data_IF_504785011231
#
_entry.id   IF_504785011231
#
_cell.length_a   1.000
_cell.length_b   1.000
_cell.length_c   1.000
_cell.angle_alpha   90.00
_cell.angle_beta   90.00
_cell.angle_gamma   90.00
#
_symmetry.space_group_name_H-M   'P 1'
#
loop_
_entity.id
_entity.type
_entity.pdbx_description
1 polymer ?
#
# COMPACT_ATOMS: atom_id res chain seq x y z
N UNK A 1 15.13 14.50 3.83
CA UNK A 1 13.96 15.66 2.82
C UNK A 1 13.98 15.14 1.21
N UNK A 2 14.58 14.95 0.41
CA UNK A 2 14.19 14.46 -0.89
C UNK A 2 13.05 13.45 -1.36
N UNK A 3 13.53 12.68 -0.46
CA UNK A 3 12.20 11.16 0.06
C UNK A 3 10.56 11.52 0.15
N UNK A 4 10.87 12.78 1.21
CA UNK A 4 9.38 12.51 1.16
C UNK A 4 8.47 14.07 0.96
N UNK A 5 9.52 14.84 -0.04
CA UNK A 5 9.82 15.71 -0.96
C UNK A 5 8.62 14.64 -2.31
N UNK A 6 9.75 13.74 -2.86
CA UNK A 6 8.94 12.68 -3.74
C UNK A 6 7.43 12.17 -3.05
N UNK A 7 7.53 11.57 -2.00
CA UNK A 7 6.13 10.65 -1.59
C UNK A 7 5.16 11.68 -1.37
N UNK A 8 5.38 13.33 -1.30
CA UNK A 8 4.20 14.41 -1.03
C UNK A 8 3.46 14.58 -2.52
N UNK A 9 4.48 14.94 -3.04
CA UNK A 9 4.11 15.48 -4.92
C UNK A 9 3.61 14.46 -5.75
N UNK A 10 4.27 13.36 -5.16
CA UNK A 10 2.99 12.00 -5.44
C UNK A 10 1.85 11.55 -5.02
N UNK A 11 1.34 12.15 -3.77
CA UNK A 11 -0.01 12.29 -3.55
C UNK A 11 -0.79 13.00 -3.94
N UNK A 12 0.10 14.65 -4.08
CA UNK A 12 -0.82 15.56 -4.52
C UNK A 12 -1.07 14.98 -6.25
N UNK A 13 0.44 15.04 -7.07
CA UNK A 13 -0.42 14.55 -8.37
C UNK A 13 -1.52 13.26 -8.84
N UNK A 14 -1.64 12.66 -7.77
CA UNK A 14 -2.59 11.26 -7.49
C UNK A 14 -3.47 12.37 -7.80
N UNK A 15 -4.33 13.42 -6.88
CA UNK A 15 -5.31 13.97 -6.61
C UNK A 15 -5.63 15.12 -7.33
N UNK A 16 -4.27 15.18 -7.84
CA UNK A 16 -5.03 17.11 -8.52
C UNK A 16 -3.91 17.01 -9.97
N UNK A 17 -3.54 16.09 -10.50
CA UNK A 17 -2.89 15.56 -11.81
C UNK A 17 -1.57 16.77 -11.60
N UNK A 18 -1.57 17.52 -12.84
CA UNK A 18 0.05 18.45 -12.32
C UNK A 18 -0.20 19.24 -11.17
N UNK A 19 0.72 20.20 -10.67
CA UNK A 19 1.06 20.68 -9.24
C UNK A 19 1.89 21.71 -9.60
N UNK A 20 2.27 22.79 -9.10
CA UNK A 20 3.44 24.06 -8.93
C UNK A 20 4.74 23.16 -8.11
N UNK A 21 5.96 22.88 -9.27
CA UNK A 21 7.13 22.10 -8.48
C UNK A 21 7.81 23.03 -7.53
N UNK A 22 7.94 22.90 -5.92
CA UNK A 22 9.07 23.51 -5.72
C UNK A 22 10.17 22.81 -5.04
N UNK A 23 11.05 23.59 -5.33
CA UNK A 23 12.56 22.80 -4.40
C UNK A 23 13.38 23.43 -3.63
N UNK A 24 12.33 24.40 -3.30
CA UNK A 24 12.80 25.50 -2.07
C UNK A 24 11.65 26.18 -1.00
N UNK A 25 12.03 26.43 -0.08
CA UNK A 25 11.12 27.16 0.61
C UNK A 25 9.98 28.20 0.20
N UNK A 26 8.59 27.87 -0.07
CA UNK A 26 7.95 29.05 -0.83
C UNK A 26 7.48 30.16 0.64
N UNK A 27 8.06 31.40 0.32
CA UNK A 27 7.99 32.36 1.37
C UNK A 27 6.04 33.14 1.19
N UNK A 28 5.81 33.44 2.81
CA UNK A 28 4.57 34.12 2.37
C UNK A 28 4.73 35.60 1.21
N UNK A 29 5.93 36.12 1.38
CA UNK A 29 5.90 37.32 0.71
C UNK A 29 6.25 37.53 -1.06
N UNK A 30 6.29 35.85 -1.40
CA UNK A 30 7.10 35.46 -2.96
C UNK A 30 5.75 35.22 -3.41
N UNK A 31 5.21 36.43 -4.45
CA UNK A 31 4.37 36.58 -5.26
C UNK A 31 4.36 35.37 -6.21
N UNK A 32 5.98 35.38 -6.75
CA UNK A 32 6.01 34.62 -7.98
C UNK A 32 5.99 33.65 -7.50
N UNK A 33 6.09 32.81 -6.33
CA UNK A 33 5.90 31.10 -6.07
C UNK A 33 4.47 31.13 -5.92
N UNK A 34 3.85 32.19 -5.16
CA UNK A 34 2.54 32.05 -4.83
C UNK A 34 1.45 32.38 -5.99
N UNK A 35 2.06 32.63 -6.63
CA UNK A 35 0.54 32.68 -8.52
C UNK A 35 1.50 31.15 -9.03
N UNK A 36 2.42 31.24 -9.23
CA UNK A 36 3.16 29.89 -10.13
C UNK A 36 1.82 29.41 -10.23
N UNK A 37 2.01 29.21 -12.02
CA UNK A 37 1.36 28.48 -12.71
C UNK A 37 1.26 26.75 -12.08
N UNK A 38 0.28 25.71 -12.32
CA UNK A 38 0.77 24.40 -12.42
C UNK A 38 1.23 23.87 -12.95
N UNK A 39 2.83 23.36 -13.15
CA UNK A 39 3.72 22.52 -14.12
C UNK A 39 2.96 21.53 -14.33
N UNK A 40 3.02 20.29 -15.40
CA UNK A 40 2.45 19.62 -15.48
C UNK A 40 2.83 18.48 -15.09
N UNK A 41 2.10 17.50 -15.21
CA UNK A 41 2.00 15.98 -14.67
C UNK A 41 3.43 15.29 -14.96
N UNK A 42 3.88 15.61 -16.18
CA UNK A 42 5.32 14.87 -16.69
C UNK A 42 6.30 15.47 -16.12
N UNK A 43 6.38 16.68 -15.63
CA UNK A 43 7.35 17.37 -15.08
C UNK A 43 7.59 16.96 -13.97
N UNK A 44 6.47 17.31 -13.47
CA UNK A 44 6.66 17.02 -11.36
C UNK A 44 7.10 15.42 -11.41
N UNK A 45 6.65 14.56 -12.15
CA UNK A 45 6.37 13.19 -11.75
C UNK A 45 8.02 12.75 -12.14
N UNK A 46 8.92 13.36 -13.45
CA UNK A 46 10.21 13.48 -13.59
C UNK A 46 10.93 13.90 -12.33
N UNK A 47 10.41 15.02 -11.27
CA UNK A 47 11.16 15.78 -10.31
C UNK A 47 11.07 14.82 -9.52
N UNK A 48 10.26 13.80 -9.06
CA UNK A 48 9.62 12.77 -8.14
C UNK A 48 10.58 12.38 -8.42
N UNK A 49 10.62 11.09 -9.50
CA UNK A 49 11.77 10.25 -9.87
C UNK A 49 12.96 10.52 -9.75
N UNK A 50 13.46 11.97 -9.62
CA UNK A 50 14.66 12.28 -9.62
C UNK A 50 15.49 11.99 -8.11
N UNK A 51 14.25 12.64 -7.30
CA UNK A 51 14.07 12.85 -5.64
C UNK A 51 14.40 11.12 -5.16
N UNK A 52 13.71 10.50 -5.67
CA UNK A 52 13.43 8.83 -5.12
C UNK A 52 15.08 8.41 -5.70
N UNK A 53 15.62 8.81 -6.89
CA UNK A 53 16.90 8.27 -7.42
C UNK A 53 17.87 8.59 -6.46
N UNK A 54 18.06 9.59 -6.05
CA UNK A 54 18.91 10.14 -4.79
C UNK A 54 18.62 9.73 -3.75
N UNK A 55 17.62 9.41 -3.53
CA UNK A 55 17.08 8.89 -1.67
C UNK A 55 17.49 7.37 -1.76
N UNK A 56 17.65 6.80 -2.96
CA UNK A 56 17.92 5.37 -2.95
C UNK A 56 19.26 5.04 -3.19
N UNK A 57 19.96 6.50 -3.65
CA UNK A 57 21.57 6.12 -3.89
C UNK A 57 21.99 6.39 -2.29
N UNK A 58 21.25 7.70 -1.27
CA UNK A 58 21.97 8.38 -0.20
C UNK A 58 21.47 8.10 0.94
N UNK A 59 20.34 7.42 1.10
CA UNK A 59 20.19 7.03 2.68
C UNK A 59 20.35 5.54 2.99
N UNK A 60 20.82 5.98 4.13
CA UNK A 60 21.15 4.90 5.48
C UNK A 60 20.90 2.84 4.99
N UNK A 61 22.18 2.10 4.79
CA UNK A 61 21.68 0.91 4.26
C UNK A 61 22.18 -0.17 5.58
N UNK A 62 22.50 0.60 6.63
CA UNK A 62 23.31 -0.28 8.30
C UNK A 62 22.10 -1.24 8.56
N UNK A 63 22.73 -2.29 9.37
CA UNK A 63 21.25 -2.58 9.88
C UNK A 63 20.30 -2.53 11.05
N UNK A 64 21.63 -0.97 11.53
CA UNK A 64 20.73 -0.69 12.57
C UNK A 64 19.42 0.89 12.41
N UNK A 65 19.61 0.95 11.38
CA UNK A 65 18.10 1.35 10.17
C UNK A 65 17.42 0.26 9.69
N UNK A 66 17.59 -0.79 9.73
CA UNK A 66 16.27 -1.72 9.12
C UNK A 66 15.81 -2.47 10.47
N UNK A 67 15.00 -1.24 11.23
CA UNK A 67 13.63 -1.37 12.40
C UNK A 67 12.65 -1.00 11.22
N UNK A 68 12.32 -0.62 10.13
CA UNK A 68 11.34 -0.61 9.08
C UNK A 68 10.23 0.65 9.44
N UNK A 69 10.84 1.67 10.52
CA UNK A 69 10.49 2.84 11.04
C UNK A 69 10.54 3.62 10.94
N UNK A 70 12.24 3.85 9.99
CA UNK A 70 13.16 5.12 9.75
C UNK A 70 13.30 4.69 8.19
N UNK A 71 13.28 6.05 7.59
CA UNK A 71 13.69 6.08 6.00
C UNK A 71 15.29 5.38 6.29
N UNK A 72 14.91 4.53 5.09
CA UNK A 72 16.55 3.97 4.50
C UNK A 72 16.13 3.30 3.32
N UNK A 73 17.41 3.04 2.45
CA UNK A 73 17.30 2.70 1.10
C UNK A 73 16.39 1.86 0.93
N UNK A 74 16.15 0.69 1.17
CA UNK A 74 15.48 0.06 1.42
C UNK A 74 14.13 0.21 1.46
N UNK A 75 13.30 0.96 2.00
CA UNK A 75 12.66 1.80 1.88
C UNK A 75 12.10 2.23 1.08
N UNK A 76 13.03 3.24 0.25
CA UNK A 76 13.22 4.24 -0.50
C UNK A 76 12.71 3.38 -1.93
N UNK A 77 13.54 2.27 -2.35
CA UNK A 77 13.51 1.34 -3.15
C UNK A 77 11.96 0.86 -3.52
N UNK A 78 11.38 0.40 -2.25
CA UNK A 78 9.86 -0.17 -2.25
C UNK A 78 9.09 0.77 -2.57
N UNK A 79 9.31 2.21 -2.08
CA UNK A 79 8.50 3.37 -2.54
C UNK A 79 8.44 3.80 -4.08
N UNK A 80 9.73 4.24 -4.48
CA UNK A 80 9.94 3.52 -6.26
C UNK A 80 9.46 2.92 -6.82
N UNK A 81 9.61 1.68 -6.32
CA UNK A 81 8.80 0.42 -7.24
C UNK A 81 7.48 1.02 -6.98
N UNK A 82 7.10 1.20 -5.93
CA UNK A 82 5.13 1.64 -6.32
C UNK A 82 4.83 2.83 -6.80
N UNK A 83 5.50 3.76 -6.89
CA UNK A 83 5.62 5.18 -7.38
C UNK A 83 5.66 4.90 -8.99
N UNK A 84 6.78 4.63 -9.19
CA UNK A 84 7.23 4.18 -10.89
C UNK A 84 5.78 3.09 -11.45
N UNK A 85 5.68 1.75 -10.93
CA UNK A 85 4.71 0.91 -10.79
C UNK A 85 3.23 1.73 -11.33
N UNK A 86 2.71 2.96 -10.54
CA UNK A 86 1.25 4.01 -10.62
C UNK A 86 1.48 4.50 -11.85
N UNK A 87 2.61 5.33 -12.12
CA UNK A 87 3.10 6.32 -13.38
C UNK A 87 3.17 5.50 -13.78
N UNK A 88 3.73 4.27 -14.35
CA UNK A 88 3.88 3.44 -15.61
C UNK A 88 2.89 3.15 -16.35
N UNK A 89 1.66 2.67 -15.21
CA UNK A 89 0.03 2.14 -15.75
C UNK A 89 -0.54 3.03 -15.98
N UNK A 90 -0.69 3.84 -15.40
CA UNK A 90 -1.25 5.37 -15.16
C UNK A 90 -0.88 5.75 -17.03
N UNK A 91 0.13 6.38 -17.57
CA UNK A 91 0.72 6.31 -18.99
C UNK A 91 -0.08 5.51 -20.06
N UNK A 92 0.51 3.97 -19.26
CA UNK A 92 0.16 3.34 -20.23
C UNK A 92 -1.67 3.06 -20.32
N UNK A 93 -2.68 3.17 -19.92
CA UNK A 93 -4.10 2.88 -19.58
C UNK A 93 -4.53 4.41 -20.10
N UNK A 94 -4.08 5.75 -19.89
CA UNK A 94 -4.51 6.82 -20.32
C UNK A 94 -3.61 7.21 -21.19
N UNK A 95 -4.89 7.35 -22.62
CA UNK A 95 -3.60 7.64 -24.08
C UNK A 95 -3.11 9.41 -23.75
N UNK A 96 -3.77 10.17 -23.34
CA UNK A 96 -3.90 11.48 -22.87
C UNK A 96 -4.35 11.81 -21.15
N UNK A 97 -3.38 12.65 -20.95
CA UNK A 97 -3.29 13.30 -19.29
C UNK A 97 -5.01 14.27 -19.22
N UNK A 98 -5.92 12.87 -18.35
CA UNK A 98 -7.10 13.14 -18.19
C UNK A 98 -7.45 14.50 -17.41
N UNK A 99 -6.42 15.53 -17.16
CA UNK A 99 -6.69 16.51 -16.41
C UNK A 99 -6.82 17.73 -17.74
N UNK A 100 -5.96 17.37 -18.85
CA UNK A 100 -5.17 18.56 -19.43
C UNK A 100 -6.27 18.00 -20.92
N UNK A 101 -7.02 16.62 -21.04
CA UNK A 101 -6.71 16.56 -22.44
C UNK A 101 -5.88 16.58 -23.15
N UNK A 102 -4.32 16.54 -23.28
CA UNK A 102 -3.76 16.69 -24.04
C UNK A 102 -2.48 14.92 -24.16
N UNK A 103 -2.52 14.92 -25.34
CA UNK A 103 -1.50 13.69 -25.65
C UNK A 103 -0.72 14.20 -24.73
N UNK A 104 0.62 12.90 -23.88
CA UNK A 104 1.61 12.75 -23.54
C UNK A 104 2.65 13.65 -24.21
N UNK A 105 3.69 14.13 -23.93
CA UNK A 105 4.51 15.13 -24.77
C UNK A 105 6.05 13.69 -25.07
N UNK A 106 6.27 13.09 -23.28
CA UNK A 106 7.20 11.48 -23.53
C UNK A 106 5.95 10.51 -23.44
N UNK A 107 6.34 9.99 -25.22
CA UNK A 107 5.22 8.68 -25.31
C UNK A 107 5.89 7.03 -24.83
N UNK A 108 7.15 7.78 -24.17
CA UNK A 108 8.46 6.28 -24.19
C UNK A 108 8.13 6.66 -22.31
N UNK A 109 7.26 7.54 -21.74
CA UNK A 109 7.35 7.46 -20.29
C UNK A 109 6.91 6.18 -19.33
N UNK A 110 5.69 5.83 -20.06
CA UNK A 110 5.19 4.51 -19.36
C UNK A 110 6.31 3.63 -19.48
N UNK A 111 6.72 3.26 -20.27
CA UNK A 111 7.82 2.04 -20.59
C UNK A 111 9.61 2.66 -19.39
N UNK A 112 9.86 3.78 -19.32
CA UNK A 112 10.53 4.01 -18.60
C UNK A 112 10.52 4.29 -17.26
N UNK A 113 9.14 4.64 -16.58
CA UNK A 113 8.75 4.31 -15.23
C UNK A 113 8.39 2.24 -14.90
N UNK A 114 7.77 1.54 -15.52
CA UNK A 114 7.89 0.38 -15.69
C UNK A 114 9.23 -0.02 -15.74
N UNK A 115 10.05 0.25 -16.02
CA UNK A 115 11.95 -0.73 -15.91
C UNK A 115 12.14 -0.03 -14.48
N UNK A 116 11.96 1.95 -14.34
CA UNK A 116 12.68 2.01 -12.72
C UNK A 116 11.80 1.14 -11.79
N UNK A 117 10.95 0.82 -11.89
CA UNK A 117 10.10 -0.20 -11.33
C UNK A 117 10.89 -1.28 -11.45
N UNK A 118 10.95 -2.15 -12.14
CA UNK A 118 11.43 -3.46 -12.24
C UNK A 118 13.22 -3.67 -11.56
N UNK A 119 13.20 -2.04 -12.31
CA UNK A 119 14.92 -2.56 -11.42
C UNK A 119 15.29 -1.81 -9.98
N UNK A 120 14.22 -1.07 -8.90
CA UNK A 120 14.27 -0.83 -7.95
C UNK A 120 13.93 -2.36 -7.35
N UNK A 121 12.60 -3.05 -8.04
CA UNK A 121 12.69 -4.34 -6.95
C UNK A 121 13.77 -5.20 -7.31
N UNK A 122 14.38 -5.61 -8.47
CA UNK A 122 15.75 -6.43 -8.48
C UNK A 122 16.70 -6.03 -7.13
N UNK A 123 16.92 -4.59 -7.45
CA UNK A 123 18.10 -4.40 -5.99
C UNK A 123 17.98 -4.57 -5.19
N UNK A 124 16.12 -4.37 -4.68
CA UNK A 124 15.67 -4.54 -3.29
C UNK A 124 15.76 -6.46 -2.94
N UNK A 125 15.39 -6.96 -4.31
CA UNK A 125 15.71 -8.63 -3.84
C UNK A 125 17.10 -8.99 -3.64
N UNK A 126 17.58 -8.72 -4.72
CA UNK A 126 19.58 -8.86 -4.52
C UNK A 126 19.92 -8.28 -3.10
N UNK A 127 19.65 -7.13 -2.43
CA UNK A 127 19.85 -6.85 -1.39
C UNK A 127 19.55 -7.71 0.02
N UNK A 128 19.18 -9.12 -0.27
CA UNK A 128 18.56 -10.22 0.56
C UNK A 128 18.22 -9.90 1.98
N UNK A 129 18.14 -8.62 2.73
CA UNK A 129 17.66 -8.31 3.62
C UNK A 129 15.95 -8.72 4.00
N UNK A 130 14.97 -8.84 3.34
CA UNK A 130 13.43 -9.64 3.21
C UNK A 130 13.61 -10.65 2.89
N UNK A 131 12.50 -11.18 3.32
CA UNK A 131 11.95 -12.47 2.98
C UNK A 131 10.58 -13.05 3.33
N UNK A 132 9.81 -13.63 2.79
CA UNK A 132 8.58 -13.80 3.08
C UNK A 132 8.45 -14.63 4.13
N UNK A 133 7.44 -14.42 5.62
CA UNK A 133 7.63 -15.05 6.40
C UNK A 133 6.30 -16.46 6.13
N UNK A 134 6.95 -17.60 5.85
CA UNK A 134 6.37 -18.88 5.69
C UNK A 134 6.46 -19.91 7.19
N UNK A 135 5.61 -19.99 7.76
CA UNK A 135 5.56 -21.15 8.73
C UNK A 135 4.73 -22.00 8.45
N UNK A 136 4.97 -23.22 8.50
CA UNK A 136 3.78 -24.05 8.07
C UNK A 136 2.81 -24.50 9.26
N UNK A 137 3.22 -24.60 10.23
CA UNK A 137 2.71 -23.97 11.28
C UNK A 137 2.00 -23.79 11.77
N UNK A 138 1.77 -22.32 11.12
CA UNK A 138 0.98 -20.93 11.80
C UNK A 138 0.18 -20.35 10.24
N UNK A 139 0.07 -21.63 9.65
CA UNK A 139 -0.52 -20.90 7.99
C UNK A 139 -1.91 -20.38 8.04
N UNK A 140 -2.39 -20.90 9.04
CA UNK A 140 -4.25 -19.88 9.24
C UNK A 140 -4.00 -18.66 10.05
N UNK A 141 -2.91 -18.29 10.22
CA UNK A 141 -2.88 -16.85 11.00
C UNK A 141 -1.62 -16.28 10.44
N UNK A 142 -0.75 -16.61 10.32
CA UNK A 142 0.51 -15.89 10.10
C UNK A 142 0.19 -14.73 9.23
N UNK A 143 -0.18 -14.99 8.34
CA UNK A 143 -0.44 -13.43 7.72
C UNK A 143 -1.04 -12.59 8.45
N UNK A 144 -2.16 -12.41 9.06
CA UNK A 144 -2.67 -11.38 10.15
C UNK A 144 -1.93 -11.23 11.01
N UNK A 145 -1.03 -12.13 11.69
CA UNK A 145 0.14 -11.64 12.72
C UNK A 145 1.03 -10.64 11.76
N UNK A 146 1.14 -10.63 10.44
CA UNK A 146 2.09 -9.31 10.20
C UNK A 146 1.65 -8.30 10.47
N UNK A 147 -0.30 -8.04 10.74
CA UNK A 147 -0.43 -7.03 10.50
C UNK A 147 -1.19 -6.53 12.08
N UNK A 148 -1.27 -7.57 12.76
CA UNK A 148 -1.49 -7.31 14.42
C UNK A 148 -0.74 -7.23 15.50
N UNK A 149 0.25 -7.42 15.22
CA UNK A 149 1.39 -7.54 15.74
C UNK A 149 2.09 -5.93 16.39
N UNK A 150 2.25 -6.01 17.77
CA UNK A 150 2.48 -4.74 18.28
C UNK A 150 3.98 -4.33 17.88
N UNK A 151 4.58 -5.62 18.21
CA UNK A 151 6.23 -5.54 17.09
C UNK A 151 6.23 -5.67 15.73
N UNK A 152 6.79 -4.87 14.93
CA UNK A 152 7.09 -4.81 13.32
C UNK A 152 7.84 -6.40 13.13
N UNK A 153 7.20 -7.06 12.32
CA UNK A 153 7.94 -8.42 11.82
C UNK A 153 8.98 -7.80 10.74
N UNK A 154 10.09 -7.56 11.12
CA UNK A 154 11.29 -6.84 10.14
C UNK A 154 11.87 -7.93 9.01
N UNK A 155 10.89 -9.46 9.08
CA UNK A 155 11.79 -10.66 8.18
C UNK A 155 11.27 -10.16 6.93
N UNK A 156 9.87 -9.85 6.81
CA UNK A 156 8.92 -9.44 5.94
C UNK A 156 8.31 -7.90 5.46
N UNK A 157 8.31 -6.94 6.70
CA UNK A 157 8.00 -5.97 6.56
C UNK A 157 8.87 -4.80 6.33
N UNK A 158 8.78 -4.44 5.12
CA UNK A 158 9.22 -3.21 4.83
C UNK A 158 9.57 -2.18 5.21
N UNK A 159 8.25 -1.51 5.43
CA UNK A 159 7.90 -0.22 5.78
C UNK A 159 6.99 -0.38 6.90
N UNK A 160 7.00 0.01 8.03
CA UNK A 160 5.72 0.14 9.30
C UNK A 160 5.52 1.50 10.00
N UNK A 161 4.11 1.93 10.54
CA UNK A 161 4.52 2.42 12.03
C UNK A 161 3.80 1.52 13.28
N UNK A 162 4.27 1.60 13.76
CA UNK A 162 4.43 0.86 15.14
C UNK A 162 3.15 1.16 15.80
N UNK A 163 2.04 0.57 16.25
CA UNK A 163 0.78 1.47 17.11
C UNK A 163 0.80 0.51 18.62
N UNK A 164 0.99 0.92 19.37
CA UNK A 164 0.45 0.62 20.60
C UNK A 164 -0.20 1.36 21.76
N UNK A 165 -0.99 0.57 22.71
CA UNK A 165 -1.72 1.54 23.39
C UNK A 165 -0.76 2.41 24.49
N UNK A 166 0.38 2.13 24.49
CA UNK A 166 1.33 2.39 25.79
C UNK A 166 2.26 4.10 24.87
N UNK A 167 2.02 4.01 23.25
CA UNK A 167 2.63 4.71 22.88
C UNK A 167 1.56 6.10 22.51
N UNK A 168 0.12 5.69 22.86
CA UNK A 168 -1.44 6.62 22.91
C UNK A 168 -1.28 6.56 21.06
N UNK A 169 -0.63 5.74 20.35
CA UNK A 169 -0.77 5.34 18.91
C UNK A 169 -1.75 4.18 18.56
N UNK A 170 -3.11 4.40 18.30
CA UNK A 170 -3.73 3.17 17.69
C UNK A 170 -5.02 3.91 16.53
N UNK A 171 -5.81 2.86 16.13
CA UNK A 171 -6.51 3.09 15.63
C UNK A 171 -8.23 2.89 15.73
N UNK A 172 -9.37 2.86 15.15
CA UNK A 172 -10.37 2.50 15.92
C UNK A 172 -11.15 1.76 14.46
N UNK A 173 -9.91 1.65 13.73
CA UNK A 173 -10.84 0.51 12.73
C UNK A 173 -11.72 -0.90 12.74
N UNK A 174 -11.22 -1.54 13.61
CA UNK A 174 -11.83 -3.20 14.64
C UNK A 174 -13.35 -2.27 15.09
N UNK A 175 -13.44 -1.37 15.82
CA UNK A 175 -14.91 -0.77 15.99
C UNK A 175 -15.86 -0.70 15.05
N UNK A 176 -14.79 -0.05 13.54
CA UNK A 176 -15.66 0.82 12.63
C UNK A 176 -16.28 -0.57 11.75
N UNK A 177 -15.48 -1.64 11.90
CA UNK A 177 -16.02 -2.76 10.82
C UNK A 177 -17.04 -3.77 11.65
N UNK A 178 -16.84 -3.58 13.01
CA UNK A 178 -17.51 -4.47 13.98
C UNK A 178 -18.72 -4.31 15.09
N UNK A 179 -18.68 -3.13 14.70
CA UNK A 179 -20.16 -2.09 15.37
C UNK A 179 -21.68 -2.02 14.92
N UNK A 180 -22.55 -3.11 15.38
CA UNK A 180 -23.39 -2.76 14.86
C UNK A 180 -24.74 -1.57 14.32
N UNK A 181 -23.96 -0.70 15.40
CA UNK A 181 -24.59 0.83 15.59
C UNK A 181 -24.18 2.01 14.55
N UNK A 182 -22.57 1.83 14.62
CA UNK A 182 -21.78 2.48 13.90
C UNK A 182 -21.04 2.10 13.07
N UNK A 183 -21.15 1.19 12.85
CA UNK A 183 -20.21 0.18 11.74
C UNK A 183 -19.96 0.71 10.40
N UNK A 184 -19.24 1.50 9.68
CA UNK A 184 -18.88 1.47 8.15
C UNK A 184 -19.26 0.23 7.62
N UNK A 185 -20.10 -0.22 6.36
CA UNK A 185 -20.58 -1.35 5.74
C UNK A 185 -19.39 -1.19 5.03
N UNK A 186 -17.90 -1.38 5.02
CA UNK A 186 -17.14 -1.60 4.09
C UNK A 186 -16.87 -3.23 3.84
N UNK A 187 -16.98 -3.20 2.43
CA UNK A 187 -17.03 -4.73 2.21
C UNK A 187 -15.87 -4.75 0.99
N UNK A 188 -15.16 -5.60 0.58
CA UNK A 188 -14.74 -6.01 -0.70
C UNK A 188 -14.75 -6.12 -2.19
N UNK A 189 -14.69 -6.03 -2.68
CA UNK A 189 -15.04 -6.27 -4.48
C UNK A 189 -15.31 -7.39 -4.49
N UNK A 190 -16.55 -8.34 -5.04
CA UNK A 190 -16.64 -9.45 -5.09
C UNK A 190 -15.52 -10.56 -6.08
N UNK A 191 -15.08 -9.65 -7.64
CA UNK A 191 -14.62 -10.00 -7.98
C UNK A 191 -13.14 -9.62 -7.69
N UNK A 192 -12.82 -8.61 -6.95
CA UNK A 192 -11.16 -9.54 -5.79
C UNK A 192 -11.27 -10.44 -4.90
N UNK A 193 -11.90 -10.25 -4.26
CA UNK A 193 -13.00 -11.71 -3.16
C UNK A 193 -12.26 -13.09 -4.35
N UNK A 194 -12.77 -13.16 -5.67
CA UNK A 194 -12.63 -14.18 -6.57
C UNK A 194 -10.92 -14.49 -6.84
N UNK A 195 -10.30 -13.36 -6.64
CA UNK A 195 -8.45 -13.28 -6.85
C UNK A 195 -7.87 -14.37 -5.96
N UNK A 196 -8.27 -14.63 -4.67
CA UNK A 196 -7.98 -15.68 -3.78
C UNK A 196 -8.33 -17.13 -4.68
N UNK A 197 -7.22 -17.68 -4.46
CA UNK A 197 -7.80 -19.42 -4.93
C UNK A 197 -7.82 -20.02 -4.02
N UNK A 198 -8.68 -21.50 -4.42
CA UNK A 198 -8.88 -22.35 -3.99
C UNK A 198 -7.52 -22.89 -2.93
N UNK A 199 -7.76 -23.80 -1.94
CA UNK A 199 -7.25 -24.78 -1.00
C UNK A 199 -5.77 -25.62 -2.00
N UNK A 200 -6.79 -25.93 -3.17
CA UNK A 200 -5.59 -26.79 -4.30
C UNK A 200 -4.68 -25.89 -5.10
N UNK A 201 -4.93 -24.62 -5.42
CA UNK A 201 -4.47 -22.76 -6.02
C UNK A 201 -4.98 -23.17 -7.32
N UNK A 202 -5.87 -24.13 -7.25
CA UNK A 202 -7.14 -23.65 -8.70
C UNK A 202 -7.74 -22.37 -8.10
N UNK A 203 -8.64 -21.50 -9.71
CA UNK A 203 -8.73 -20.37 -9.15
C UNK A 203 -10.73 -20.63 -9.04
N UNK A 204 -11.00 -19.69 -8.38
CA UNK A 204 -12.30 -20.49 -7.82
C UNK A 204 -13.35 -19.15 -8.95
N UNK A 205 -13.88 -20.61 -9.34
CA UNK A 205 -15.24 -19.77 -10.95
C UNK A 205 -16.64 -19.72 -10.58
N UNK A 206 -16.78 -20.31 -9.13
CA UNK A 206 -18.23 -20.28 -8.89
C UNK A 206 -18.28 -18.88 -8.98
N UNK A 207 -20.14 -18.91 -8.87
CA UNK A 207 -20.66 -17.88 -8.86
C UNK A 207 -22.38 -17.86 -8.27
N UNK A 208 -22.60 -17.06 -7.84
CA UNK A 208 -24.07 -16.74 -6.99
C UNK A 208 -24.11 -17.88 -5.91
N UNK A 209 -23.00 -17.87 -5.00
CA UNK A 209 -23.06 -19.07 -3.75
C UNK A 209 -23.37 -18.35 -3.07
N UNK A 210 -23.75 -18.44 -1.51
CA UNK A 210 -23.80 -18.39 -0.42
C UNK A 210 -22.68 -18.06 0.38
N UNK A 211 -22.57 -16.68 0.78
CA UNK A 211 -21.34 -16.29 0.87
C UNK A 211 -20.72 -17.19 2.12
N UNK A 212 -21.03 -18.06 2.79
CA UNK A 212 -20.84 -19.29 3.67
C UNK A 212 -19.57 -20.15 2.83
N UNK A 213 -20.54 -20.46 1.59
CA UNK A 213 -20.00 -21.50 0.86
C UNK A 213 -19.03 -20.28 -0.04
N UNK A 214 -19.06 -19.16 -0.90
CA UNK A 214 -18.09 -18.71 -1.49
C UNK A 214 -16.67 -18.69 -0.42
N UNK A 215 -16.39 -18.86 0.43
CA UNK A 215 -15.50 -18.71 1.40
C UNK A 215 -14.80 -19.74 2.18
N UNK A 216 -15.54 -20.91 1.77
CA UNK A 216 -14.71 -22.48 2.37
C UNK A 216 -13.85 -22.80 0.86
N UNK A 217 -12.54 -23.31 1.88
CA UNK A 217 -12.02 -24.02 0.88
C UNK A 217 -11.22 -23.12 -0.04
N UNK A 218 -10.77 -22.30 0.74
CA UNK A 218 -10.09 -20.98 0.22
C UNK A 218 -8.61 -20.99 0.47
N UNK A 219 -7.98 -20.44 -0.19
CA UNK A 219 -6.40 -19.98 0.39
C UNK A 219 -6.24 -19.32 1.92
N UNK A 220 -6.09 -19.54 2.51
CA UNK A 220 -5.75 -19.06 4.01
C UNK A 220 -5.84 -17.57 4.48
N UNK A 221 -5.29 -16.55 3.19
CA UNK A 221 -5.20 -15.58 3.54
C UNK A 221 -6.61 -14.28 3.28
N UNK A 222 -7.45 -15.33 2.67
CA UNK A 222 -8.66 -14.89 2.63
C UNK A 222 -9.44 -14.21 3.74
N UNK A 223 -9.64 -15.73 4.71
CA UNK A 223 -9.61 -15.44 6.16
C UNK A 223 -9.40 -15.12 7.12
N UNK A 224 -8.41 -14.16 6.81
CA UNK A 224 -7.29 -13.51 7.50
C UNK A 224 -7.49 -12.18 6.98
N UNK A 225 -7.88 -11.77 6.05
CA UNK A 225 -8.45 -10.74 4.84
C UNK A 225 -9.71 -9.94 5.37
N UNK A 226 -10.30 -11.05 5.70
CA UNK A 226 -11.98 -10.64 5.71
C UNK A 226 -13.06 -11.60 6.82
N UNK A 227 -13.68 -11.37 7.53
CA UNK A 227 -14.70 -11.71 8.19
C UNK A 227 -15.34 -13.01 7.76
N UNK A 228 -14.86 -13.95 8.11
CA UNK A 228 -15.65 -15.14 7.71
C UNK A 228 -16.18 -15.96 9.03
N UNK A 229 -17.17 -16.87 8.58
CA UNK A 229 -17.75 -17.80 9.35
C UNK A 229 -16.54 -18.49 10.30
N UNK A 230 -16.06 -18.43 11.73
CA UNK A 230 -15.33 -18.83 12.77
C UNK A 230 -14.76 -17.83 12.96
N UNK A 231 -14.78 -16.40 12.85
CA UNK A 231 -14.12 -15.36 13.03
C UNK A 231 -13.98 -14.89 14.32
N UNK A 232 -13.32 -14.99 15.42
CA UNK A 232 -13.01 -14.08 16.61
C UNK A 232 -12.63 -13.16 16.80
N UNK A 233 -13.34 -12.32 17.97
CA UNK A 233 -12.81 -11.04 17.95
C UNK A 233 -11.52 -10.89 19.48
N UNK A 234 -11.02 -10.11 19.11
CA UNK A 234 -9.72 -10.14 20.50
C UNK A 234 -10.70 -8.85 20.92
N UNK A 235 -10.98 -8.93 22.07
CA UNK A 235 -11.31 -8.14 23.45
C UNK A 235 -10.33 -7.89 24.33
N UNK A 236 -9.18 -6.80 24.54
CA UNK A 236 -8.50 -7.03 26.27
C UNK A 236 -7.61 -7.85 26.18
N UNK A 237 -7.29 -8.53 24.51
CA UNK A 237 -6.36 -8.96 24.59
C UNK A 237 -7.52 -10.51 24.81
N UNK A 238 -8.24 -11.20 25.12
CA UNK A 238 -8.30 -12.23 24.84
C UNK A 238 -9.59 -12.65 23.86
N UNK A 239 -9.31 -13.62 22.91
CA UNK A 239 -10.43 -13.96 22.26
C UNK A 239 -11.78 -14.03 22.58
N UNK A 240 -12.71 -13.48 21.92
CA UNK A 240 -14.17 -13.95 22.58
C UNK A 240 -14.57 -14.41 21.32
N UNK A 241 -15.23 -15.36 21.53
CA UNK A 241 -15.88 -16.30 20.49
C UNK A 241 -17.75 -15.64 20.22
N UNK A 242 -17.80 -15.02 19.69
CA UNK A 242 -19.07 -14.30 19.10
C UNK A 242 -18.78 -13.48 18.02
N UNK A 243 -18.85 -14.84 16.86
CA UNK A 243 -18.80 -14.42 15.43
C UNK A 243 -19.80 -13.63 15.05
N UNK A 244 -19.62 -12.66 13.82
CA UNK A 244 -20.93 -12.23 13.28
C UNK A 244 -21.64 -13.82 13.03
N UNK A 245 -22.67 -13.36 13.21
CA UNK A 245 -24.06 -13.78 12.75
C UNK A 245 -24.04 -13.75 11.29
N UNK A 246 -23.84 -14.58 10.42
CA UNK A 246 -24.17 -14.59 9.11
C UNK A 246 -25.42 -14.77 8.23
N UNK A 247 -26.13 -15.58 9.40
CA UNK A 247 -27.21 -16.38 8.88
C UNK A 247 -28.79 -15.32 8.85
N UNK A 248 -28.21 -14.04 9.57
CA UNK A 248 -29.01 -12.90 9.37
C UNK A 248 -29.12 -11.55 8.08
N UNK A 249 -30.01 -12.30 7.33
CA UNK A 249 -30.63 -11.64 6.41
C UNK A 249 -31.05 -9.86 7.12
N UNK A 250 -30.18 -9.12 6.56
CA UNK A 250 -30.55 -7.52 6.97
C UNK A 250 -31.84 -7.46 6.28
#
# INVERSE_FOLDING_TARGET
ARFWRAWNYFELVKTFGGVPWYDHVVRSDSEEDLYKPRDSREYVMERVLEDLNYACEHCYTSEAWVNNQKINRYIALAIKSRICLFEGTYRKYHRVDPSTGKAWEDKQASEKFLRECAEACEELMAAGVYSIVNNPANVKTQYRELFTQEAVNTTEVIWARQMSVGMTTFHDLTWRYTSGSYGQRWSLDQDFVKTYLNLDGSRHTATGEEFTTEVENRDYRLSQSIITPGYTKLVGGVSTATPPDFTVTL
#
